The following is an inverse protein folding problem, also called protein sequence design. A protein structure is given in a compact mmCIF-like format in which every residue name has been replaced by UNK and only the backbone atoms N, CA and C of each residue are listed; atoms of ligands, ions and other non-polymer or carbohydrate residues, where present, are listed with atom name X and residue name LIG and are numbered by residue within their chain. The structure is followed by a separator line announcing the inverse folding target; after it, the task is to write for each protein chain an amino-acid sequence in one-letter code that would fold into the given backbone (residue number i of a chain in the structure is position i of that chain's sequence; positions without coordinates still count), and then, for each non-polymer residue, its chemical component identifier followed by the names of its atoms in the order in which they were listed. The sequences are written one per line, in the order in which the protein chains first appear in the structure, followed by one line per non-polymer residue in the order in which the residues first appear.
data_IF_147411749723
#
_entry.id   IF_147411749723
#
_cell.length_a   1.000
_cell.length_b   1.000
_cell.length_c   1.000
_cell.angle_alpha   90.00
_cell.angle_beta   90.00
_cell.angle_gamma   90.00
#
_symmetry.space_group_name_H-M   'P 1'
#
loop_
_entity.id
_entity.type
_entity.pdbx_description
1 polymer ?
#
# COMPACT_ATOMS: atom_id res chain seq x y z
N UNK A 1 -2.08 -1.54 17.81
CA UNK A 1 -1.25 -0.51 18.49
C UNK A 1 -1.75 0.84 18.54
N UNK A 2 -2.03 1.40 16.78
CA UNK A 2 -2.57 2.79 16.27
C UNK A 2 -3.98 2.40 16.43
N UNK A 3 -5.23 1.86 16.51
CA UNK A 3 -6.12 1.84 16.93
C UNK A 3 -6.57 2.11 18.54
N UNK A 4 -5.67 1.54 19.76
CA UNK A 4 -5.53 2.63 20.69
C UNK A 4 -5.36 4.03 20.75
N UNK A 5 -4.04 4.48 19.97
CA UNK A 5 -3.62 5.78 20.20
C UNK A 5 -4.76 6.70 19.57
N UNK A 6 -5.32 6.14 18.50
CA UNK A 6 -6.72 6.84 18.22
C UNK A 6 -7.78 7.11 19.08
N UNK A 7 -8.16 5.89 20.02
CA UNK A 7 -9.12 5.94 21.01
C UNK A 7 -8.71 6.92 21.92
N UNK A 8 -7.17 7.48 22.45
CA UNK A 8 -6.84 8.09 23.42
C UNK A 8 -6.06 9.70 22.49
N UNK A 9 -6.65 9.97 21.55
CA UNK A 9 -6.38 11.18 21.00
C UNK A 9 -6.80 12.11 21.37
N UNK A 10 -7.65 12.75 21.90
CA UNK A 10 -7.98 13.93 22.79
C UNK A 10 -7.35 13.81 24.03
N UNK A 11 -6.04 12.70 24.84
CA UNK A 11 -5.50 13.42 25.54
C UNK A 11 -4.26 13.27 25.27
N UNK A 12 -3.72 12.85 23.73
CA UNK A 12 -2.47 13.35 23.49
C UNK A 12 -1.57 14.22 22.55
N UNK A 13 -3.46 14.85 21.64
CA UNK A 13 -3.14 16.18 20.81
C UNK A 13 -2.34 16.85 21.84
N UNK A 14 -1.47 17.97 21.19
CA UNK A 14 -0.69 19.09 22.18
C UNK A 14 0.05 18.52 22.64
N UNK A 15 0.55 17.44 22.90
CA UNK A 15 2.42 16.65 23.99
C UNK A 15 3.09 16.95 22.78
N UNK A 16 4.29 16.77 23.22
CA UNK A 16 5.11 16.94 22.33
C UNK A 16 5.86 15.75 22.08
N UNK A 17 5.30 14.76 22.81
CA UNK A 17 4.87 13.16 22.33
C UNK A 17 5.13 13.20 20.87
N UNK A 18 3.52 13.89 20.28
CA UNK A 18 3.01 13.86 19.10
C UNK A 18 4.46 14.06 18.01
N UNK A 19 5.03 15.07 18.27
CA UNK A 19 5.71 15.88 17.65
C UNK A 19 6.90 14.90 17.29
N UNK A 20 7.72 14.04 18.46
CA UNK A 20 8.53 13.17 18.19
C UNK A 20 7.67 11.72 17.59
N UNK A 21 6.65 10.85 17.73
CA UNK A 21 5.72 10.67 16.93
C UNK A 21 5.80 10.26 15.08
N UNK A 22 5.52 11.78 15.51
CA UNK A 22 5.34 12.04 13.67
C UNK A 22 6.52 12.28 13.06
N UNK A 23 7.80 12.41 13.53
CA UNK A 23 9.54 12.20 13.28
C UNK A 23 9.43 10.65 13.01
N UNK A 24 9.30 9.55 14.55
CA UNK A 24 9.37 8.42 14.10
C UNK A 24 8.75 7.74 13.39
N UNK A 25 7.80 8.19 13.06
CA UNK A 25 6.89 7.58 11.82
C UNK A 25 6.96 7.91 10.65
N UNK A 26 6.88 8.60 10.21
CA UNK A 26 7.50 9.13 8.70
C UNK A 26 8.99 8.50 9.06
N UNK A 27 9.90 8.39 9.29
CA UNK A 27 11.06 7.96 9.37
C UNK A 27 11.08 5.75 9.19
N UNK A 28 10.15 5.66 9.97
CA UNK A 28 9.63 4.38 9.62
C UNK A 28 8.94 4.01 8.52
N UNK A 29 8.59 4.98 7.90
CA UNK A 29 7.24 5.06 6.61
C UNK A 29 8.64 4.84 5.41
N UNK A 30 9.64 5.79 5.43
CA UNK A 30 10.76 5.62 4.78
C UNK A 30 11.70 4.64 4.50
N UNK A 31 12.09 3.86 6.34
CA UNK A 31 13.15 2.60 5.91
C UNK A 31 12.51 1.37 5.40
N UNK A 32 11.19 1.85 6.05
CA UNK A 32 10.39 0.46 5.43
C UNK A 32 10.00 0.36 3.56
N UNK A 33 9.83 1.32 3.25
CA UNK A 33 9.96 1.45 1.49
C UNK A 33 11.06 1.51 0.82
N UNK A 34 12.14 1.59 1.72
CA UNK A 34 13.79 0.89 1.14
C UNK A 34 13.67 -0.01 1.28
N UNK A 35 13.74 -1.10 1.97
CA UNK A 35 14.04 -2.39 2.50
C UNK A 35 12.90 -3.31 1.62
N UNK A 36 12.03 -2.45 1.53
CA UNK A 36 10.81 -3.33 0.73
C UNK A 36 11.11 -3.01 -0.64
N UNK A 37 12.23 -2.60 -1.39
CA UNK A 37 12.67 -2.40 -2.66
C UNK A 37 13.84 -3.12 -3.08
N UNK A 38 14.57 -3.84 -1.46
CA UNK A 38 15.99 -4.42 -2.06
C UNK A 38 15.96 -6.29 -1.29
N UNK A 39 14.40 -6.39 -0.74
CA UNK A 39 14.17 -7.70 -0.34
C UNK A 39 13.06 -8.14 -1.62
N UNK A 40 14.09 -9.71 -1.73
CA UNK A 40 13.31 -11.19 -2.67
C UNK A 40 12.30 -11.94 -1.72
N UNK A 41 12.37 -11.88 -0.83
CA UNK A 41 11.23 -12.91 -0.36
C UNK A 41 9.59 -12.37 0.05
N UNK A 42 8.41 -12.69 -1.63
CA UNK A 42 7.44 -11.78 -1.18
C UNK A 42 6.17 -11.88 -0.08
N UNK A 43 6.69 -12.83 1.07
CA UNK A 43 5.90 -12.31 2.48
C UNK A 43 6.84 -10.99 3.05
N UNK A 44 7.91 -11.14 3.07
CA UNK A 44 8.75 -9.82 3.60
C UNK A 44 7.93 -8.60 2.68
N UNK A 45 8.09 -8.11 1.00
CA UNK A 45 8.01 -7.12 0.47
C UNK A 45 6.50 -7.03 1.44
N UNK A 46 5.46 -7.82 1.28
CA UNK A 46 4.44 -7.25 1.71
C UNK A 46 4.01 -6.63 3.39
N UNK A 47 4.85 -7.40 3.92
CA UNK A 47 4.94 -7.24 5.21
C UNK A 47 5.67 -5.74 6.02
N UNK A 48 6.75 -5.25 5.09
CA UNK A 48 7.38 -4.22 4.76
C UNK A 48 6.62 -2.55 4.42
N UNK A 49 5.39 -3.38 3.25
CA UNK A 49 4.68 -2.17 2.91
C UNK A 49 3.68 -2.20 3.94
N UNK A 50 3.29 -3.52 4.66
CA UNK A 50 2.41 -3.00 6.12
C UNK A 50 2.93 -1.96 7.16
N UNK A 51 4.30 -2.35 7.33
CA UNK A 51 4.90 -1.21 8.42
C UNK A 51 5.26 0.03 7.60
N UNK A 52 5.70 0.02 6.24
CA UNK A 52 5.45 1.90 5.83
C UNK A 52 3.76 2.26 5.73
N UNK A 53 2.66 1.81 5.75
CA UNK A 53 1.48 2.05 5.95
C UNK A 53 1.02 2.49 6.96
N UNK A 54 1.51 1.45 8.09
CA UNK A 54 1.36 1.74 9.52
C UNK A 54 1.95 3.40 9.97
N UNK A 55 3.25 3.04 9.30
CA UNK A 55 3.92 4.50 9.33
C UNK A 55 3.28 5.59 9.02
N UNK A 56 2.45 5.37 7.88
CA UNK A 56 1.49 6.69 7.70
C UNK A 56 0.58 6.69 8.63
N UNK A 57 -0.03 5.69 8.73
CA UNK A 57 -1.67 5.83 9.58
C UNK A 57 -1.05 6.71 11.15
N UNK A 58 0.62 6.24 11.86
CA UNK A 58 0.70 7.06 12.77
C UNK A 58 0.84 8.26 12.66
N UNK A 59 1.76 8.82 11.25
CA UNK A 59 2.19 9.86 11.20
C UNK A 59 0.59 11.22 10.97
N UNK A 60 -0.13 10.13 10.78
CA UNK A 60 -1.49 11.25 10.11
C UNK A 60 -1.97 11.39 11.93
N UNK A 61 -2.05 10.38 12.80
CA UNK A 61 -2.25 10.31 14.02
C UNK A 61 -1.77 11.69 14.98
N UNK A 62 -0.44 11.83 14.60
CA UNK A 62 0.06 12.74 15.07
C UNK A 62 -0.29 14.27 14.47
N UNK A 63 -0.91 14.22 13.51
CA UNK A 63 -1.10 15.79 13.04
C UNK A 63 -2.59 15.66 13.82
N UNK A 64 -2.85 15.09 14.59
CA UNK A 64 -4.13 15.39 15.02
C UNK A 64 -5.54 14.89 14.27
N UNK A 65 -5.13 14.19 13.20
CA UNK A 65 -6.41 13.88 11.93
C UNK A 65 -6.65 12.13 12.33
N UNK A 66 -7.15 12.14 13.60
CA UNK A 66 -7.64 10.45 14.12
C UNK A 66 -8.80 9.46 13.13
N UNK A 67 -9.51 10.60 12.28
CA UNK A 67 -10.63 10.05 11.80
C UNK A 67 -10.51 9.83 10.64
N UNK A 68 -9.29 10.63 9.96
CA UNK A 68 -8.22 10.06 8.82
C UNK A 68 -7.30 8.66 8.51
N UNK A 69 -6.76 8.40 9.65
CA UNK A 69 -6.14 7.33 10.27
C UNK A 69 -7.10 6.27 10.56
N UNK A 70 -8.14 6.36 10.87
CA UNK A 70 -8.89 5.22 11.27
C UNK A 70 -9.96 4.40 10.08
N UNK A 71 -9.98 5.25 9.07
CA UNK A 71 -10.85 5.51 7.43
C UNK A 71 -9.19 4.49 6.49
N UNK A 72 -8.06 5.48 6.89
CA UNK A 72 -6.81 4.64 6.32
C UNK A 72 -7.09 3.13 6.74
N UNK A 73 -6.82 3.24 8.21
CA UNK A 73 -6.98 1.45 8.62
C UNK A 73 -7.77 0.60 8.22
N UNK A 74 -9.14 1.12 7.89
CA UNK A 74 -10.27 0.22 7.45
C UNK A 74 -9.77 0.18 6.13
N UNK A 75 -9.67 0.57 4.96
CA UNK A 75 -9.76 0.58 3.68
C UNK A 75 -7.89 -0.49 3.42
N UNK A 76 -7.22 -0.26 4.06
CA UNK A 76 -5.95 -0.99 4.36
C UNK A 76 -6.16 -2.36 4.80
N UNK A 77 -6.94 -2.13 5.83
CA UNK A 77 -7.20 -3.91 6.20
C UNK A 77 -7.60 -4.91 4.91
N UNK A 78 -8.54 -4.23 4.41
CA UNK A 78 -9.32 -4.99 3.03
C UNK A 78 -8.37 -5.31 2.00
N UNK A 79 -7.49 -4.68 1.32
CA UNK A 79 -6.95 -4.56 0.58
C UNK A 79 -5.44 -5.66 0.48
N UNK A 80 -4.83 -5.09 1.91
CA UNK A 80 -3.77 -6.15 2.56
C UNK A 80 -4.24 -7.42 2.67
N UNK A 81 -5.55 -7.76 3.23
CA UNK A 81 -6.08 -9.30 3.73
C UNK A 81 -6.03 -9.81 2.21
N UNK A 82 -6.26 -9.42 1.02
CA UNK A 82 -6.61 -9.99 -0.28
C UNK A 82 -5.10 -9.94 -0.83
N UNK A 83 -3.87 -9.23 -0.85
CA UNK A 83 -2.77 -9.04 -0.92
C UNK A 83 -1.74 -10.37 -0.46
N UNK A 84 -1.87 -10.44 1.07
CA UNK A 84 -1.71 -11.75 1.61
C UNK A 84 -2.46 -13.03 1.38
N UNK A 85 -3.37 -12.79 1.12
CA UNK A 85 -4.12 -14.11 -0.02
C UNK A 85 -3.74 -14.76 -1.20
N UNK A 86 -3.71 -13.64 -2.01
CA UNK A 86 -3.07 -13.76 -2.99
C UNK A 86 -1.76 -14.66 -3.13
N UNK A 87 -0.95 -13.74 -2.13
CA UNK A 87 0.58 -14.39 -1.88
C UNK A 87 0.84 -15.78 -1.17
N UNK A 88 -0.33 -16.07 -0.94
CA UNK A 88 -0.81 -17.29 -0.15
C UNK A 88 -0.71 -18.57 -0.40
N UNK A 89 -1.58 -18.45 -2.20
CA UNK A 89 -1.96 -19.11 -3.02
C UNK A 89 -0.29 -19.07 -3.80
N UNK A 90 -0.07 -18.31 -4.50
CA UNK A 90 1.38 -17.95 -5.35
C UNK A 90 2.51 -18.99 -4.52
N UNK A 91 2.58 -19.10 -3.12
CA UNK A 91 3.45 -19.38 -2.61
C UNK A 91 3.68 -21.05 -2.27
N UNK A 92 2.10 -21.94 -1.95
CA UNK A 92 1.50 -22.83 -1.77
C UNK A 92 1.89 -23.69 -3.49
N UNK A 93 1.89 -22.81 -4.78
CA UNK A 93 1.41 -23.31 -5.92
C UNK A 93 3.31 -23.39 -5.73
N UNK A 94 4.09 -22.49 -5.31
CA UNK A 94 5.08 -22.60 -5.75
C UNK A 94 6.32 -23.95 -4.73
N UNK A 95 5.53 -24.43 -4.32
CA UNK A 95 6.02 -25.75 -2.84
C UNK A 95 6.14 -24.65 -1.49
N UNK A 96 6.02 -23.87 -1.52
CA UNK A 96 6.76 -22.97 -0.12
C UNK A 96 8.03 -22.23 -0.92
N UNK A 97 8.52 -21.89 -2.03
CA UNK A 97 9.43 -20.73 -2.24
C UNK A 97 8.75 -19.58 -2.51
N UNK A 98 9.34 -18.56 -1.51
CA UNK A 98 9.16 -17.19 -1.39
C UNK A 98 9.84 -16.09 -2.01
N UNK A 99 11.07 -16.85 -2.90
CA UNK A 99 11.63 -15.76 -3.20
C UNK A 99 11.41 -15.44 -5.08
N UNK A 100 10.75 -13.84 -5.18
CA UNK A 100 10.39 -13.78 -6.21
C UNK A 100 11.16 -13.60 -7.22
N UNK A 101 12.51 -14.20 -7.22
CA UNK A 101 13.40 -14.57 -8.97
C UNK A 101 13.22 -15.76 -9.32
N UNK A 102 12.76 -16.65 -8.31
CA UNK A 102 12.27 -17.89 -9.42
C UNK A 102 10.89 -17.92 -9.64
N UNK A 103 10.20 -16.67 -9.11
CA UNK A 103 9.16 -16.86 -10.14
C UNK A 103 8.75 -16.01 -11.55
N UNK A 104 7.61 -15.97 -12.10
CA UNK A 104 7.41 -15.65 -13.60
C UNK A 104 7.01 -15.91 -14.28
N UNK A 105 5.85 -15.35 -14.92
CA UNK A 105 4.76 -15.50 -15.76
C UNK A 105 3.74 -16.11 -15.12
N UNK A 106 3.40 -15.64 -13.77
CA UNK A 106 2.47 -16.61 -12.99
C UNK A 106 0.92 -16.23 -13.71
N UNK A 107 0.82 -14.87 -14.12
CA UNK A 107 -0.54 -13.94 -14.97
C UNK A 107 -1.18 -15.19 -16.20
N UNK A 108 -0.17 -16.43 -16.68
CA UNK A 108 -0.66 -17.10 -17.69
C UNK A 108 -1.11 -18.41 -16.93
N UNK A 109 -0.33 -18.70 -15.76
CA UNK A 109 -1.38 -20.11 -15.18
C UNK A 109 -1.94 -20.00 -13.86
N UNK A 110 -2.38 -18.91 -13.17
CA UNK A 110 -3.19 -19.12 -12.33
C UNK A 110 -4.05 -17.24 -12.12
N UNK A 111 -4.57 -17.09 -13.59
CA UNK A 111 -4.88 -15.69 -14.11
C UNK A 111 -6.26 -15.06 -13.45
N UNK A 112 -6.78 -15.75 -12.40
CA UNK A 112 -7.57 -14.68 -11.15
C UNK A 112 -6.95 -14.90 -10.16
N UNK A 113 -5.88 -15.66 -9.71
CA UNK A 113 -5.36 -14.88 -8.51
C UNK A 113 -4.29 -13.58 -8.65
N UNK A 114 -3.69 -13.41 -10.61
CA UNK A 114 -3.26 -12.38 -10.49
C UNK A 114 -3.89 -11.38 -11.03
N UNK A 115 -4.84 -11.74 -11.11
CA UNK A 115 -6.11 -10.25 -11.26
C UNK A 115 -6.03 -9.52 -10.13
N UNK A 116 -6.77 -10.53 -9.00
CA UNK A 116 -6.81 -9.69 -7.26
C UNK A 116 -5.24 -9.56 -6.97
N UNK A 117 -4.53 -10.17 -6.87
CA UNK A 117 -2.50 -9.43 -6.79
C UNK A 117 -2.70 -8.15 -7.54
N UNK A 118 -2.90 -7.78 -8.62
CA UNK A 118 -2.66 -6.79 -9.33
C UNK A 118 -3.64 -5.49 -8.73
N UNK A 119 -5.16 -6.11 -8.63
CA UNK A 119 -6.33 -4.63 -8.33
C UNK A 119 -5.37 -4.15 -7.07
N UNK A 120 -5.26 -5.27 -5.89
CA UNK A 120 -4.70 -5.00 -4.58
C UNK A 120 -3.57 -4.46 -4.52
N UNK A 121 -2.65 -4.72 -5.31
CA UNK A 121 -1.33 -3.48 -5.31
C UNK A 121 -1.80 -2.38 -6.12
N UNK A 122 -2.58 -2.31 -7.22
CA UNK A 122 -3.15 -0.78 -8.06
C UNK A 122 -3.80 0.07 -6.44
N UNK A 123 -4.34 -0.95 -5.56
CA UNK A 123 -5.22 -0.17 -4.45
C UNK A 123 -4.43 0.25 -3.61
N UNK A 124 -2.93 -0.20 -3.23
CA UNK A 124 -1.70 -0.03 -1.97
C UNK A 124 -0.93 1.05 -2.92
N UNK A 125 -0.92 1.18 -3.81
CA UNK A 125 -0.27 2.62 -4.78
C UNK A 125 -1.21 3.72 -4.86
N UNK A 126 -2.56 3.68 -4.66
CA UNK A 126 -3.62 4.64 -4.30
C UNK A 126 -3.62 5.70 -5.58
N UNK A 127 -4.27 4.38 -6.80
CA UNK A 127 -4.84 4.79 -8.32
C UNK A 127 -6.10 5.05 -7.87
N UNK A 128 -6.72 5.99 -8.77
CA UNK A 128 -7.52 6.57 -8.77
C UNK A 128 -9.01 5.53 -8.84
N UNK A 129 -9.91 5.77 -7.78
CA UNK A 129 -11.23 5.12 -7.80
C UNK A 129 -10.96 3.83 -6.96
N UNK A 130 -10.09 3.38 -6.66
CA UNK A 130 -9.90 2.34 -6.07
C UNK A 130 -9.70 2.16 -4.20
N UNK A 131 -10.23 1.63 -3.37
CA UNK A 131 -10.13 2.11 -2.16
C UNK A 131 -9.36 3.11 -1.22
N UNK A 132 -7.77 2.45 -1.70
CA UNK A 132 -7.07 3.52 -1.11
C UNK A 132 -6.16 4.76 -1.34
N UNK A 133 -7.16 5.35 -3.05
CA UNK A 133 -7.12 6.50 -3.13
C UNK A 133 -7.67 7.18 -2.24
N UNK A 134 -9.04 7.20 -1.97
CA UNK A 134 -9.91 7.72 -1.11
C UNK A 134 -9.32 8.01 0.13
N UNK A 135 -8.43 7.09 0.31
CA UNK A 135 -7.64 7.30 2.02
C UNK A 135 -6.76 8.12 2.08
N UNK A 136 -5.50 7.31 0.84
CA UNK A 136 -4.41 8.04 1.24
C UNK A 136 -4.18 9.64 0.29
N UNK A 137 -5.05 9.39 -0.78
CA UNK A 137 -4.71 11.05 -1.68
C UNK A 137 -5.14 11.95 -0.92
N UNK A 138 -6.15 11.81 -0.03
CA UNK A 138 -6.84 13.12 0.62
C UNK A 138 -5.85 13.16 2.07
N UNK A 139 -5.02 12.29 2.50
CA UNK A 139 -4.06 12.36 3.62
C UNK A 139 -2.83 12.71 2.70
N UNK A 140 -2.53 12.62 1.85
CA UNK A 140 -1.10 13.93 1.19
C UNK A 140 -1.89 14.67 0.92
N UNK A 141 -2.99 15.43 0.71
CA UNK A 141 -3.29 16.47 0.66
C UNK A 141 -3.49 17.31 1.93
N UNK A 142 -3.87 16.55 2.70
CA UNK A 142 -4.15 17.42 4.56
C UNK A 142 -2.49 17.36 4.59
N UNK A 143 -1.59 16.84 4.33
CA UNK A 143 -0.10 17.10 4.60
C UNK A 143 0.61 17.89 3.51
N UNK A 144 0.03 18.19 3.02
CA UNK A 144 0.78 19.13 2.20
C UNK A 144 -0.16 20.92 2.59
N UNK A 145 -1.33 20.95 3.06
CA UNK A 145 -1.99 21.50 3.49
C UNK A 145 -1.78 22.56 5.12
N UNK A 146 -1.29 21.49 5.80
CA UNK A 146 -0.65 21.42 7.10
C UNK A 146 0.99 22.00 6.79
N UNK A 147 0.87 22.68 7.76
CA UNK A 147 2.49 24.03 7.96
C UNK A 147 3.28 22.85 8.76
N UNK A 148 4.21 21.96 7.90
CA UNK A 148 5.24 21.04 8.39
C UNK A 148 6.63 21.12 8.07
N UNK A 149 7.51 20.85 8.76
CA UNK A 149 8.54 20.74 8.24
C UNK A 149 9.19 20.05 7.19
N UNK A 150 10.21 20.94 6.17
CA UNK A 150 10.48 20.71 5.15
C UNK A 150 10.65 18.68 4.95
N UNK A 151 11.77 18.43 5.88
CA UNK A 151 11.72 17.21 6.23
C UNK A 151 10.92 16.01 6.37
N UNK A 152 9.88 15.95 7.18
CA UNK A 152 8.46 15.42 7.24
C UNK A 152 7.75 15.91 5.53
N UNK A 153 7.54 16.28 5.20
CA UNK A 153 7.22 16.87 3.87
C UNK A 153 7.83 15.96 2.99
N UNK A 154 9.32 15.75 2.72
CA UNK A 154 10.07 14.92 1.87
C UNK A 154 10.39 13.48 2.16
N UNK A 155 10.13 13.24 3.61
CA UNK A 155 9.50 11.79 3.90
C UNK A 155 7.87 11.21 3.53
N UNK A 156 7.22 12.13 3.78
CA UNK A 156 6.06 11.33 2.72
C UNK A 156 6.26 11.45 1.60
N UNK A 157 6.69 12.22 0.58
CA UNK A 157 6.21 12.24 -0.71
C UNK A 157 7.34 11.25 -1.17
N UNK A 158 8.50 11.04 -0.85
CA UNK A 158 9.59 10.12 -1.66
C UNK A 158 8.92 8.79 -1.09
N UNK A 159 8.18 8.67 0.62
CA UNK A 159 7.78 7.17 0.89
C UNK A 159 6.93 6.69 -0.27
N UNK A 160 5.87 8.00 -0.70
CA UNK A 160 5.17 6.88 -1.85
C UNK A 160 5.08 6.67 -3.09
N UNK A 161 6.68 7.73 -3.40
CA UNK A 161 6.97 7.37 -5.01
C UNK A 161 8.16 5.62 -3.98
N UNK A 162 8.76 5.70 -3.22
CA UNK A 162 9.17 3.92 -2.49
C UNK A 162 8.12 3.09 -2.94
N UNK A 163 6.60 3.53 -2.33
CA UNK A 163 5.73 2.67 -2.67
C UNK A 163 5.17 1.96 -4.07
N UNK A 164 5.22 2.90 -5.08
CA UNK A 164 5.46 2.46 -6.31
C UNK A 164 6.16 1.84 -6.89
N UNK A 165 7.44 2.49 -6.26
CA UNK A 165 8.41 1.08 -7.04
C UNK A 165 8.54 -0.11 -6.63
N UNK A 166 7.99 -0.77 -5.20
CA UNK A 166 8.78 -2.06 -4.86
C UNK A 166 7.20 -2.37 -5.53
N UNK A 167 6.14 -1.67 -5.39
CA UNK A 167 4.62 -2.80 -6.07
C UNK A 167 5.13 -2.83 -7.75
N UNK A 168 5.87 -2.33 -8.38
CA UNK A 168 6.53 -2.27 -9.83
C UNK A 168 7.17 -3.28 -9.81
N UNK A 169 8.40 -3.29 -9.44
CA UNK A 169 8.85 -4.17 -8.84
C UNK A 169 8.29 -5.36 -8.81
N UNK A 170 7.70 -5.85 -7.89
CA UNK A 170 6.68 -6.88 -7.75
C UNK A 170 5.64 -7.29 -8.79
N UNK A 171 4.99 -6.30 -9.33
CA UNK A 171 4.43 -7.22 -10.56
C UNK A 171 5.30 -7.37 -11.53
N UNK A 172 6.65 -6.88 -11.87
CA UNK A 172 7.34 -7.20 -12.98
C UNK A 172 7.33 -8.76 -12.70
N UNK A 173 8.36 -8.81 -11.75
CA UNK A 173 8.79 -10.16 -11.11
C UNK A 173 7.37 -11.20 -10.99
N UNK A 174 6.61 -11.04 -10.87
CA UNK A 174 5.68 -11.84 -10.61
C UNK A 174 5.04 -12.12 -12.04
N UNK A 175 5.00 -11.23 -12.71
CA UNK A 175 3.60 -11.02 -13.42
C UNK A 175 3.92 -11.22 -15.04
N UNK A 176 5.38 -10.20 -15.86
CA UNK A 176 5.62 -10.12 -16.97
C UNK A 176 6.94 -10.70 -17.02
N UNK A 177 7.98 -10.75 -16.18
CA UNK A 177 9.24 -11.42 -16.42
C UNK A 177 8.52 -13.21 -17.49
N UNK A 178 9.59 -13.72 -17.53
CA UNK A 178 9.91 -15.19 -18.20
C UNK A 178 10.24 -15.91 -16.96
N UNK A 179 9.59 -16.86 -17.60
CA UNK A 179 9.47 -18.41 -16.63
C UNK A 179 10.55 -18.91 -15.91
N UNK A 180 11.12 -18.36 -14.72
CA UNK A 180 11.99 -19.13 -13.85
C UNK A 180 11.87 -20.23 -13.16
N UNK A 181 11.04 -21.31 -13.41
CA UNK A 181 10.28 -22.13 -12.84
C UNK A 181 11.12 -23.03 -13.24
N UNK A 182 11.21 -23.99 -12.01
CA UNK A 182 11.77 -25.51 -11.75
C UNK A 182 10.95 -26.39 -12.40
N UNK A 183 11.08 -27.07 -13.18
CA UNK A 183 10.33 -28.55 -13.60
C UNK A 183 9.42 -28.98 -13.40
N UNK A 184 9.04 -28.87 -12.16
CA UNK A 184 8.05 -29.69 -11.01
C UNK A 184 7.04 -28.98 -10.40
N UNK A 185 6.71 -27.89 -11.44
CA UNK A 185 5.31 -27.34 -10.78
C UNK A 185 4.27 -27.85 -11.54
N UNK A 186 3.55 -28.11 -10.27
CA UNK A 186 2.17 -28.23 -10.71
C UNK A 186 1.22 -27.04 -11.10
N UNK A 187 1.28 -26.01 -11.76
CA UNK A 187 0.17 -24.48 -11.61
C UNK A 187 -1.13 -24.74 -11.49
N UNK A 188 -1.69 -26.38 -11.80
CA UNK A 188 -3.22 -26.04 -12.74
C UNK A 188 -3.83 -26.34 -11.00
N UNK A 189 -4.46 -25.47 -10.38
CA UNK A 189 -5.62 -25.55 -9.74
C UNK A 189 -5.95 -24.54 -8.76
N UNK A 190 -6.70 -24.23 -9.52
CA UNK A 190 -7.38 -22.85 -8.07
C UNK A 190 -8.50 -23.15 -7.65
N UNK A 191 -8.64 -23.42 -6.08
CA UNK A 191 -9.36 -24.34 -5.03
C UNK A 191 -10.34 -23.27 -5.18
N UNK A 192 -12.27 -23.53 -5.49
CA UNK A 192 -12.78 -22.74 -5.37
C UNK A 192 -13.32 -22.35 -3.61
N UNK A 193 -12.88 -22.45 -3.45
CA UNK A 193 -13.39 -22.03 -1.79
C UNK A 193 -12.54 -21.22 -1.79
N UNK A 194 -11.03 -21.10 -2.26
CA UNK A 194 -10.51 -20.06 -1.90
C UNK A 194 -10.11 -18.78 -3.08
N UNK A 195 -10.48 -19.39 -4.09
CA UNK A 195 -11.48 -18.00 -5.11
C UNK A 195 -12.74 -17.22 -4.66
N UNK A 196 -13.36 -18.14 -4.02
CA UNK A 196 -14.61 -17.30 -3.32
C UNK A 196 -14.11 -16.38 -2.32
N UNK A 197 -13.36 -16.40 -1.42
CA UNK A 197 -12.54 -15.50 -0.30
C UNK A 197 -12.07 -14.63 -1.40
N UNK A 198 -11.20 -14.77 -1.87
CA UNK A 198 -10.68 -13.83 -2.37
C UNK A 198 -11.41 -12.85 -3.49
N UNK A 199 -12.57 -13.45 -4.36
CA UNK A 199 -13.43 -12.43 -5.15
C UNK A 199 -14.20 -11.76 -3.95
N UNK A 200 -14.79 -12.27 -2.52
CA UNK A 200 -15.63 -11.09 -1.99
C UNK A 200 -14.54 -9.58 -1.59
N UNK A 201 -13.10 -10.20 -1.05
CA UNK A 201 -12.31 -9.14 -0.72
C UNK A 201 -12.06 -8.13 -1.83
N UNK A 202 -11.81 -8.87 -3.20
CA UNK A 202 -11.54 -8.06 -4.38
C UNK A 202 -12.88 -6.92 -4.90
N UNK A 203 -13.96 -7.57 -4.34
CA UNK A 203 -15.48 -6.64 -4.18
C UNK A 203 -15.18 -5.63 -3.22
N UNK A 204 -14.84 -5.71 -1.92
CA UNK A 204 -14.75 -4.69 -0.86
C UNK A 204 -13.23 -3.97 -1.37
N UNK A 205 -12.18 -4.26 -1.83
CA UNK A 205 -11.19 -3.71 -2.11
C UNK A 205 -11.45 -2.36 -3.16
N UNK A 206 -12.67 -2.34 -3.83
CA UNK A 206 -13.29 -1.54 -4.98
C UNK A 206 -14.15 -0.82 -4.56
N UNK A 207 -15.00 -1.06 -3.39
CA UNK A 207 -16.56 -0.45 -3.08
C UNK A 207 -15.93 0.17 -1.54
N UNK A 208 -15.52 -0.59 -0.70
CA UNK A 208 -15.47 -0.05 0.43
C UNK A 208 -14.66 1.00 0.66
N UNK A 209 -13.91 1.65 -0.30
CA UNK A 209 -13.37 3.18 0.04
C UNK A 209 -14.09 4.66 0.07
N UNK A 210 -14.82 4.11 -1.48
CA UNK A 210 -16.09 4.88 -1.50
C UNK A 210 -17.20 5.02 -0.79
N UNK A 211 -17.66 3.97 -0.51
CA UNK A 211 -18.40 3.73 0.90
C UNK A 211 -18.72 4.28 2.34
N UNK A 212 -17.43 3.82 2.82
CA UNK A 212 -16.83 4.44 3.98
C UNK A 212 -16.26 5.49 3.84
N UNK A 213 -16.34 6.28 2.85
CA UNK A 213 -16.00 7.78 2.46
C UNK A 213 -17.37 8.90 3.06
N UNK A 214 -18.41 8.34 2.75
CA UNK A 214 -19.83 8.72 2.69
C UNK A 214 -19.78 8.18 4.22
N UNK A 215 -19.85 7.12 4.80
CA UNK A 215 -20.18 7.09 5.63
C UNK A 215 -19.50 7.34 7.32
N UNK A 216 -18.05 8.01 7.08
CA UNK A 216 -17.42 8.33 8.47
C UNK A 216 -17.34 9.50 7.67
N UNK A 217 -17.45 10.64 7.01
CA UNK A 217 -17.12 12.14 7.51
C UNK A 217 -18.57 12.62 7.19
N UNK A 218 -19.00 13.04 7.59
CA UNK A 218 -19.87 13.67 8.09
C UNK A 218 -19.93 14.93 6.92
N UNK A 219 -18.83 15.56 6.71
CA UNK A 219 -18.65 16.99 6.13
C UNK A 219 -17.09 16.46 4.80
N UNK A 220 -17.38 16.95 3.97
CA UNK A 220 -16.08 17.07 3.02
C UNK A 220 -14.91 17.95 3.67
N UNK A 221 -13.63 17.49 4.08
CA UNK A 221 -12.39 18.18 4.11
C UNK A 221 -12.41 19.49 2.85
N UNK A 222 -11.96 20.48 3.46
CA UNK A 222 -11.87 21.60 2.89
C UNK A 222 -10.31 21.52 1.85
N UNK A 223 -9.86 21.21 0.95
CA UNK A 223 -8.59 21.77 0.32
C UNK A 223 -8.78 22.75 -0.58
N UNK A 224 -8.20 23.09 -0.73
CA UNK A 224 -7.12 24.90 -0.69
C UNK A 224 -5.79 24.58 -1.34
N UNK A 225 -5.41 23.64 -2.13
CA UNK A 225 -3.84 23.56 -2.70
C UNK A 225 -4.14 24.53 -4.44
N UNK A 226 -2.46 24.95 -4.39
CA UNK A 226 -2.00 25.28 -5.91
C UNK A 226 -1.95 23.93 -6.85
N UNK A 227 -2.39 24.18 -7.88
CA UNK A 227 -2.79 22.93 -8.83
C UNK A 227 -1.36 21.95 -9.16
N UNK A 228 0.56 23.03 -8.73
CA UNK A 228 1.08 22.49 -8.58
C UNK A 228 1.42 21.22 -7.22
N UNK A 229 1.10 21.77 -6.13
CA UNK A 229 0.48 20.67 -5.29
C UNK A 229 -0.25 19.82 -5.13
N UNK A 230 -1.64 19.83 -5.50
CA UNK A 230 -2.26 18.97 -5.86
C UNK A 230 -1.71 17.29 -6.81
N UNK A 231 -1.23 17.88 -7.71
CA UNK A 231 -0.69 16.81 -8.67
C UNK A 231 0.81 16.42 -8.35
N UNK A 232 1.34 16.78 -6.84
CA UNK A 232 2.40 16.19 -6.59
C UNK A 232 2.38 14.56 -6.34
N UNK A 233 1.54 14.51 -5.94
CA UNK A 233 0.97 13.00 -5.64
C UNK A 233 1.38 11.72 -6.61
N UNK A 234 1.15 12.58 -8.10
CA UNK A 234 0.87 11.83 -9.28
C UNK A 234 2.40 12.00 -9.98
N UNK A 235 3.06 12.94 -9.86
CA UNK A 235 4.76 13.53 -10.44
C UNK A 235 5.33 12.18 -9.49
N UNK A 236 5.44 11.97 -8.13
CA UNK A 236 5.98 11.39 -7.58
C UNK A 236 5.91 10.05 -7.50
N UNK A 237 4.08 9.68 -7.68
CA UNK A 237 3.53 8.09 -8.56
C UNK A 237 4.50 7.73 -9.78
N UNK A 238 4.57 8.48 -10.74
CA UNK A 238 4.88 8.09 -12.18
C UNK A 238 6.49 7.98 -11.79
N UNK A 239 7.44 8.67 -11.21
CA UNK A 239 8.51 8.72 -10.90
C UNK A 239 8.87 7.40 -10.47
N UNK A 240 8.67 6.80 -9.72
CA UNK A 240 8.63 5.71 -8.45
C UNK A 240 8.37 4.69 -9.81
N UNK A 241 7.04 4.72 -10.87
CA UNK A 241 7.04 3.80 -11.81
C UNK A 241 8.27 3.77 -12.72
N UNK A 242 8.38 4.71 -13.19
CA UNK A 242 9.81 4.44 -13.93
C UNK A 242 11.04 4.00 -13.68
N UNK A 243 11.22 4.61 -12.15
CA UNK A 243 12.66 3.81 -11.37
C UNK A 243 12.14 1.45 -11.28
N UNK A 244 10.80 1.66 -10.97
CA UNK A 244 10.25 0.60 -10.92
C UNK A 244 10.84 -0.13 -11.92
N UNK A 245 10.14 0.03 -13.44
CA UNK A 245 10.29 -0.61 -14.15
C UNK A 245 12.18 -0.50 -14.34
N UNK A 246 12.69 0.66 -14.37
CA UNK A 246 14.33 0.82 -15.17
C UNK A 246 14.54 -0.63 -14.25
N UNK A 247 14.75 -0.82 -12.86
CA UNK A 247 15.28 -1.88 -12.46
C UNK A 247 14.70 -3.12 -12.09
N UNK A 248 13.68 -3.30 -12.65
CA UNK A 248 13.18 -4.80 -12.83
C UNK A 248 13.83 -5.30 -14.06
N UNK A 249 14.09 -3.95 -15.31
CA UNK A 249 14.94 -4.49 -16.68
C UNK A 249 16.78 -4.81 -16.29
N UNK A 250 16.84 -4.35 -14.97
CA UNK A 250 19.12 -4.52 -14.72
C UNK A 250 18.74 -5.83 -14.66
#
# INVERSE_FOLDING_TARGET
GVYLLIRFNMLLIDMFFYKLLLLLSGLTMFMAGISANYEFDLKKIIALSTLSQLGLMMSILSMGLPELAFFHLLTHAMFKALLFMCAGVIIHMMNDNQDIRYMGGISLYIPMTSLCMNISNLALCGIPFLAGFYSKDLILEMVSMSNLNMLIFFLYYFSTGLTMFYTIRLLMYLMINDYNLFSLYNLYDEDYVMLKSMFLLLFMSLITGSFLMWMIFNYPYMIYLSFNMKMMVIYVSLMGLFMGYLISNM
#
